data_IF_254229078579
#
_entry.id   IF_254229078579
#
_cell.length_a   1.000
_cell.length_b   1.000
_cell.length_c   1.000
_cell.angle_alpha   90.00
_cell.angle_beta   90.00
_cell.angle_gamma   90.00
#
_symmetry.space_group_name_H-M   'P 1'
#
loop_
_entity.id
_entity.type
_entity.pdbx_description
1 polymer ?
#
# COMPACT_ATOMS: atom_id res chain seq x y z
N UNK A 1 -50.36 17.04 42.79
CA UNK A 1 -50.01 15.63 43.28
C UNK A 1 -51.13 14.95 42.49
N UNK A 2 -50.50 13.52 41.71
CA UNK A 2 -50.91 12.09 41.26
C UNK A 2 -50.36 12.18 40.13
N UNK A 3 -49.43 11.30 41.28
CA UNK A 3 -48.44 10.23 39.81
C UNK A 3 -49.50 8.90 39.73
N UNK A 4 -49.46 8.31 38.50
CA UNK A 4 -49.57 7.08 38.15
C UNK A 4 -49.82 6.65 37.00
N UNK A 5 -49.28 6.04 36.05
CA UNK A 5 -48.98 4.81 35.05
C UNK A 5 -49.68 5.35 33.93
N UNK A 6 -48.59 4.71 32.58
CA UNK A 6 -48.59 3.43 32.06
C UNK A 6 -47.41 3.16 31.01
N UNK A 7 -46.33 2.36 31.32
CA UNK A 7 -45.75 2.23 30.42
C UNK A 7 -46.20 1.31 29.47
N UNK A 8 -45.55 1.90 27.95
CA UNK A 8 -46.01 1.04 27.15
C UNK A 8 -44.63 0.95 26.11
N UNK A 9 -43.84 0.14 26.50
CA UNK A 9 -43.15 -0.80 25.73
C UNK A 9 -43.68 -1.28 24.38
N UNK A 10 -43.95 -1.10 23.74
CA UNK A 10 -44.27 -1.63 22.59
C UNK A 10 -42.66 -1.78 21.53
N UNK A 11 -42.36 -3.26 21.02
CA UNK A 11 -41.40 -3.33 19.49
C UNK A 11 -42.21 -2.82 18.64
N UNK A 12 -40.85 -2.58 18.03
CA UNK A 12 -41.07 -2.34 17.16
C UNK A 12 -39.83 -3.98 16.08
N UNK A 13 -40.63 -4.80 16.36
CA UNK A 13 -39.98 -5.81 16.20
C UNK A 13 -40.55 -6.07 14.10
N UNK A 14 -39.50 -6.54 13.79
CA UNK A 14 -40.06 -7.13 12.25
C UNK A 14 -40.83 -6.71 11.22
N UNK A 15 -39.79 -5.65 10.32
CA UNK A 15 -40.27 -6.13 8.79
C UNK A 15 -39.03 -6.18 7.92
N UNK A 16 -38.30 -8.10 8.43
CA UNK A 16 -37.39 -8.39 7.44
C UNK A 16 -38.22 -9.16 5.88
N UNK A 17 -38.15 -7.53 5.17
CA UNK A 17 -38.77 -8.10 3.48
C UNK A 17 -37.33 -8.69 2.85
N UNK A 18 -36.90 -10.15 2.86
CA UNK A 18 -36.07 -10.48 1.76
C UNK A 18 -36.07 -9.99 0.75
N UNK A 19 -35.16 -9.30 0.06
CA UNK A 19 -35.07 -9.04 -1.00
C UNK A 19 -33.36 -10.17 -1.71
N UNK A 20 -34.01 -11.10 -1.98
CA UNK A 20 -33.42 -12.37 -2.95
C UNK A 20 -31.99 -11.58 -3.53
N UNK A 21 -30.89 -12.06 -3.20
CA UNK A 21 -29.85 -11.63 -3.32
C UNK A 21 -29.18 -13.06 -4.47
N UNK A 22 -29.85 -12.36 -6.13
CA UNK A 22 -29.69 -13.32 -7.24
C UNK A 22 -28.16 -13.54 -7.33
N UNK A 23 -27.86 -14.54 -7.61
CA UNK A 23 -26.44 -14.59 -7.56
C UNK A 23 -25.95 -14.31 -9.05
N UNK A 24 -25.13 -13.16 -8.92
CA UNK A 24 -25.14 -12.54 -10.49
C UNK A 24 -23.32 -13.60 -10.40
N UNK A 25 -23.49 -14.37 -11.66
CA UNK A 25 -21.85 -15.25 -12.22
C UNK A 25 -21.66 -14.05 -12.82
N UNK A 26 -20.78 -13.36 -12.15
CA UNK A 26 -19.47 -12.37 -13.13
C UNK A 26 -18.23 -13.08 -13.78
N UNK A 27 -18.45 -13.67 -14.73
CA UNK A 27 -17.29 -14.75 -15.09
C UNK A 27 -16.15 -14.61 -15.10
N UNK A 28 -14.83 -15.04 -14.28
CA UNK A 28 -13.74 -15.11 -14.64
C UNK A 28 -12.81 -13.88 -15.20
N UNK A 29 -12.08 -13.16 -13.91
CA UNK A 29 -10.68 -12.63 -13.95
C UNK A 29 -9.83 -13.40 -12.94
N UNK A 30 -9.08 -14.30 -12.87
CA UNK A 30 -8.28 -14.83 -12.34
C UNK A 30 -6.86 -13.96 -12.49
N UNK A 31 -7.34 -12.81 -11.13
CA UNK A 31 -6.09 -12.16 -10.70
C UNK A 31 -5.66 -13.08 -9.21
N UNK A 32 -4.22 -13.51 -9.56
CA UNK A 32 -4.04 -14.55 -8.44
C UNK A 32 -3.30 -13.40 -7.53
N UNK A 33 -4.39 -13.65 -6.66
CA UNK A 33 -3.75 -12.64 -5.33
C UNK A 33 -2.87 -13.75 -4.75
N UNK A 34 -1.43 -13.34 -4.86
CA UNK A 34 -0.29 -14.39 -4.08
C UNK A 34 -0.94 -13.87 -2.24
N UNK A 35 -0.38 -14.40 -1.46
CA UNK A 35 -0.71 -14.32 -0.22
C UNK A 35 -0.88 -13.17 -0.08
N UNK A 36 -2.33 -12.62 1.43
CA UNK A 36 -2.12 -11.50 1.59
C UNK A 36 -1.21 -11.55 3.13
N UNK A 37 0.19 -11.10 2.96
CA UNK A 37 1.03 -11.35 3.74
C UNK A 37 2.52 -11.34 3.61
N UNK A 38 2.65 -9.88 3.81
CA UNK A 38 4.52 -9.08 3.72
C UNK A 38 4.43 -8.59 2.09
N UNK A 39 4.07 -9.13 1.07
CA UNK A 39 4.42 -9.04 -0.45
C UNK A 39 3.54 -7.97 -1.18
N UNK A 40 2.54 -7.23 -0.79
CA UNK A 40 1.32 -6.95 -1.49
C UNK A 40 2.43 -5.20 -2.40
N UNK A 41 3.09 -5.06 -1.86
CA UNK A 41 3.68 -3.42 -1.85
C UNK A 41 5.16 -3.92 -3.30
N UNK A 42 5.26 -5.23 -3.37
CA UNK A 42 6.13 -5.94 -4.40
C UNK A 42 6.13 -5.95 -5.37
N UNK A 43 4.79 -6.63 -5.69
CA UNK A 43 4.02 -7.28 -6.56
C UNK A 43 3.44 -6.34 -8.10
N UNK A 44 2.45 -5.45 -7.41
CA UNK A 44 1.97 -4.67 -8.01
C UNK A 44 2.70 -3.08 -8.68
N UNK A 45 4.04 -3.42 -8.16
CA UNK A 45 4.89 -2.34 -8.76
C UNK A 45 5.58 -2.54 -9.70
N UNK A 46 5.60 -2.91 -10.71
CA UNK A 46 6.52 -2.56 -12.03
C UNK A 46 7.18 -1.26 -11.88
N UNK A 47 8.29 -0.95 -11.49
CA UNK A 47 8.98 -0.33 -10.98
C UNK A 47 8.43 0.93 -11.05
N UNK A 48 6.82 0.93 -10.26
CA UNK A 48 6.43 2.69 -9.90
C UNK A 48 7.38 3.48 -8.91
N UNK A 49 7.05 4.75 -9.13
CA UNK A 49 8.23 5.73 -8.10
C UNK A 49 8.61 5.77 -6.75
N UNK A 50 7.33 4.52 -6.40
CA UNK A 50 7.55 3.95 -4.91
C UNK A 50 8.54 2.52 -5.24
N UNK A 51 8.99 2.16 -5.93
CA UNK A 51 9.27 0.81 -6.07
C UNK A 51 10.74 0.79 -5.45
N UNK A 52 11.66 2.14 -5.72
CA UNK A 52 12.80 2.21 -5.42
C UNK A 52 13.51 1.55 -4.58
N UNK A 53 13.11 1.88 -2.70
CA UNK A 53 13.13 1.68 -1.88
C UNK A 53 12.86 0.10 -1.63
N UNK A 54 11.84 -0.55 -2.02
CA UNK A 54 12.02 -1.88 -2.37
C UNK A 54 13.15 -2.71 -2.74
N UNK A 55 13.47 -2.33 -3.80
CA UNK A 55 15.05 -3.14 -4.55
C UNK A 55 16.43 -2.31 -3.78
N UNK A 56 16.28 -1.47 -3.40
CA UNK A 56 17.46 -1.17 -2.33
C UNK A 56 17.54 -1.88 -1.30
N UNK A 57 16.56 -2.39 -0.21
CA UNK A 57 16.53 -3.15 0.76
C UNK A 57 16.75 -4.55 0.07
N UNK A 58 16.05 -5.09 -1.15
CA UNK A 58 16.03 -6.40 -1.49
C UNK A 58 17.57 -6.51 -2.03
N UNK A 59 18.65 -5.79 -2.87
CA UNK A 59 19.79 -5.49 -3.01
C UNK A 59 20.41 -5.95 -1.95
N UNK A 60 20.07 -5.17 -0.64
CA UNK A 60 20.61 -5.22 0.69
C UNK A 60 20.88 -6.70 1.19
N UNK A 61 19.55 -7.13 1.27
CA UNK A 61 19.27 -7.86 1.80
C UNK A 61 20.01 -9.43 0.94
N UNK A 62 19.92 -9.45 -0.36
CA UNK A 62 21.08 -10.54 -1.23
C UNK A 62 21.80 -10.30 -1.33
N UNK A 63 22.87 -9.22 -1.18
CA UNK A 63 24.07 -9.01 -1.40
C UNK A 63 24.87 -7.67 -0.76
N UNK A 64 24.78 -7.85 0.58
CA UNK A 64 25.06 -7.15 1.57
C UNK A 64 26.32 -7.45 1.84
N UNK A 65 26.73 -8.64 2.04
CA UNK A 65 28.38 -9.09 1.99
C UNK A 65 28.99 -8.13 0.86
N UNK A 66 28.81 -8.79 -0.17
CA UNK A 66 29.31 -8.67 -1.72
C UNK A 66 29.43 -6.64 -1.81
N UNK A 67 28.29 -6.13 -1.63
CA UNK A 67 28.20 -4.97 -1.11
C UNK A 67 29.51 -4.21 -0.16
N UNK A 68 29.75 -5.09 1.00
CA UNK A 68 30.91 -4.53 2.09
C UNK A 68 30.11 -3.65 3.28
N UNK A 69 28.85 -4.35 3.64
CA UNK A 69 28.68 -3.05 4.89
C UNK A 69 29.09 -3.73 6.00
N UNK A 70 29.24 -2.78 6.45
CA UNK A 70 29.28 -3.03 7.97
C UNK A 70 28.23 -3.82 8.80
N UNK A 71 28.45 -4.35 10.15
CA UNK A 71 27.62 -5.09 10.47
C UNK A 71 26.42 -3.51 11.01
N UNK A 72 27.01 -2.78 11.70
CA UNK A 72 26.20 -1.35 11.83
C UNK A 72 25.62 -0.57 10.50
N UNK A 73 25.70 -1.11 9.12
CA UNK A 73 25.14 -0.55 8.19
C UNK A 73 24.22 -1.49 7.67
N UNK A 74 24.81 -3.17 8.16
CA UNK A 74 23.31 -3.91 8.14
C UNK A 74 22.14 -3.67 8.81
N UNK A 75 22.43 -3.57 10.37
CA UNK A 75 21.64 -3.27 11.09
C UNK A 75 20.50 -2.43 11.17
N UNK A 76 21.42 -0.98 10.92
CA UNK A 76 20.63 0.30 9.89
C UNK A 76 19.37 -0.11 9.07
N UNK A 77 20.12 -0.62 7.97
CA UNK A 77 19.26 -1.40 6.89
C UNK A 77 17.70 -2.13 6.83
N UNK A 78 18.54 -2.71 8.50
CA UNK A 78 17.16 -3.72 8.64
C UNK A 78 16.16 -2.78 9.71
N UNK A 79 16.68 -1.89 10.29
CA UNK A 79 15.46 -1.18 10.84
C UNK A 79 14.64 -0.56 9.68
N UNK A 80 15.66 0.25 8.37
CA UNK A 80 14.90 0.58 7.64
C UNK A 80 13.70 0.05 6.98
N UNK A 81 13.72 -1.16 6.66
CA UNK A 81 13.19 -2.28 6.48
C UNK A 81 12.04 -2.65 7.19
N UNK A 82 12.10 -2.30 8.53
CA UNK A 82 10.86 -2.71 9.40
C UNK A 82 10.19 -1.04 9.52
N UNK A 83 10.82 -0.41 9.04
CA UNK A 83 9.87 0.53 8.76
C UNK A 83 8.99 1.05 7.39
N UNK A 84 9.87 0.35 6.55
CA UNK A 84 8.83 0.73 5.50
C UNK A 84 8.17 -0.32 5.73
N UNK A 85 7.85 -1.64 6.22
CA UNK A 85 6.90 -2.47 6.36
C UNK A 85 5.65 -1.99 7.04
N UNK A 86 6.23 -1.32 8.31
CA UNK A 86 4.99 -0.71 9.32
C UNK A 86 4.56 0.60 8.50
N UNK A 87 5.25 1.35 7.87
CA UNK A 87 4.37 2.56 7.40
C UNK A 87 4.15 2.40 5.68
N UNK A 88 5.01 1.64 4.71
CA UNK A 88 4.54 1.41 3.28
C UNK A 88 2.93 0.49 3.77
N UNK A 89 2.81 -0.73 4.26
CA UNK A 89 1.77 -1.39 4.18
C UNK A 89 0.77 -0.64 4.79
N UNK A 90 0.71 0.17 5.85
CA UNK A 90 -0.61 0.86 6.33
C UNK A 90 -1.28 1.61 5.15
N UNK A 91 -0.14 2.64 4.66
CA UNK A 91 -0.34 3.70 3.63
C UNK A 91 -0.97 2.62 1.85
N UNK A 92 -0.36 1.99 1.85
CA UNK A 92 -1.06 0.83 0.79
C UNK A 92 -2.28 0.61 0.97
N UNK A 93 -2.06 -0.69 2.37
CA UNK A 93 -3.82 -0.67 3.17
C UNK A 93 -5.01 0.49 2.68
N UNK A 94 -4.91 1.77 3.03
CA UNK A 94 -5.68 2.78 2.77
C UNK A 94 -6.16 2.98 1.63
N UNK A 95 -4.76 3.04 0.48
CA UNK A 95 -5.01 3.06 -0.86
C UNK A 95 -6.11 1.86 -1.24
N UNK A 96 -5.62 0.92 -0.97
CA UNK A 96 -6.23 -0.11 -1.81
C UNK A 96 -8.04 -0.09 -1.02
N UNK A 97 -7.84 0.31 0.39
CA UNK A 97 -9.53 0.68 0.84
C UNK A 97 -10.36 1.88 -0.26
N UNK A 98 -9.22 2.66 0.08
CA UNK A 98 -10.00 3.84 -1.15
C UNK A 98 -10.34 4.15 -2.45
N UNK A 99 -9.69 3.21 -2.92
CA UNK A 99 -9.83 2.53 -4.46
C UNK A 99 -11.04 1.66 -4.20
N UNK A 100 -11.01 0.44 -3.32
CA UNK A 100 -12.42 0.21 -3.57
C UNK A 100 -13.37 0.41 -3.43
N UNK A 101 -13.60 1.56 -2.68
CA UNK A 101 -14.78 2.31 -2.10
C UNK A 101 -14.95 3.36 -3.70
N UNK A 102 -13.81 3.65 -4.55
CA UNK A 102 -13.95 4.41 -5.52
C UNK A 102 -14.77 3.02 -6.42
N UNK A 103 -14.15 2.42 -6.91
CA UNK A 103 -14.39 1.55 -7.29
C UNK A 103 -16.42 0.53 -7.62
N UNK A 104 -16.83 0.64 -6.24
CA UNK A 104 -17.99 0.61 -5.82
C UNK A 104 -19.17 1.58 -6.07
N UNK A 105 -18.28 2.93 -5.79
CA UNK A 105 -19.09 4.31 -6.45
C UNK A 105 -19.23 4.43 -7.89
N UNK A 106 -18.64 4.05 -8.84
CA UNK A 106 -19.17 3.86 -10.00
C UNK A 106 -19.65 3.10 -10.15
N UNK A 107 -19.91 1.75 -9.63
CA UNK A 107 -20.68 0.33 -10.05
C UNK A 107 -21.91 0.81 -9.45
N UNK A 108 -22.39 1.79 -9.42
CA UNK A 108 -23.50 1.98 -8.13
C UNK A 108 -24.51 2.55 -9.59
N UNK A 109 -25.91 2.35 -9.84
CA UNK A 109 -27.21 2.55 -10.26
C UNK A 109 -26.86 3.60 -11.07
N UNK A 110 -26.56 4.73 -9.89
CA UNK A 110 -26.88 6.21 -10.10
C UNK A 110 -25.09 6.88 -9.93
N UNK A 111 -24.30 7.29 -10.12
CA UNK A 111 -23.11 7.90 -10.30
C UNK A 111 -23.57 9.72 -9.77
N UNK A 112 -22.95 9.71 -8.56
CA UNK A 112 -22.72 11.12 -8.14
C UNK A 112 -21.81 11.68 -8.26
N UNK A 113 -21.44 12.33 -9.18
CA UNK A 113 -20.05 12.94 -9.70
C UNK A 113 -19.37 13.67 -8.31
N UNK A 114 -20.03 14.21 -7.23
CA UNK A 114 -19.52 15.18 -6.37
C UNK A 114 -18.93 14.40 -5.10
N UNK A 115 -19.30 12.41 -5.19
CA UNK A 115 -18.95 11.90 -4.15
C UNK A 115 -17.88 11.36 -4.95
N UNK A 116 -17.67 10.67 -6.08
CA UNK A 116 -16.90 10.31 -6.67
C UNK A 116 -15.53 11.05 -7.01
N UNK A 117 -16.11 12.88 -7.21
CA UNK A 117 -15.02 13.56 -7.08
C UNK A 117 -14.18 13.68 -5.85
N UNK A 118 -14.79 13.78 -4.41
CA UNK A 118 -14.00 13.22 -3.29
C UNK A 118 -13.70 12.60 -3.42
N UNK A 119 -14.08 11.52 -3.21
CA UNK A 119 -12.88 10.12 -2.95
C UNK A 119 -12.09 9.94 -4.03
N UNK A 120 -11.85 10.30 -5.42
CA UNK A 120 -10.80 10.33 -6.10
C UNK A 120 -9.44 11.52 -5.58
N UNK A 121 -10.15 12.37 -4.96
CA UNK A 121 -8.78 13.45 -4.41
C UNK A 121 -8.06 12.64 -3.15
N UNK A 122 -9.08 12.28 -2.56
CA UNK A 122 -8.75 10.68 -1.57
C UNK A 122 -7.61 9.85 -1.52
N UNK A 123 -7.75 9.18 -2.46
CA UNK A 123 -7.16 7.71 -3.57
C UNK A 123 -5.48 8.65 -3.61
N UNK A 124 -5.36 9.79 -4.47
CA UNK A 124 -4.60 10.82 -4.93
C UNK A 124 -3.54 10.92 -3.53
N UNK A 125 -4.75 11.59 -2.56
CA UNK A 125 -3.86 12.16 -1.35
C UNK A 125 -3.09 11.04 -0.73
N UNK A 126 -3.86 10.09 -0.57
CA UNK A 126 -3.03 8.63 0.32
C UNK A 126 -1.93 7.95 -0.92
N UNK A 127 -2.47 8.30 -2.47
CA UNK A 127 -1.19 7.24 -3.07
C UNK A 127 0.26 8.09 -3.10
N UNK A 128 0.02 10.12 -2.95
CA UNK A 128 0.76 11.02 -2.59
C UNK A 128 1.86 10.63 -1.68
N UNK A 129 0.63 10.48 0.02
CA UNK A 129 2.03 10.27 0.95
C UNK A 129 2.30 8.75 1.05
N UNK A 130 2.01 7.72 0.43
CA UNK A 130 2.80 6.63 0.21
C UNK A 130 4.05 6.49 -0.65
N UNK A 131 4.03 7.69 -1.65
CA UNK A 131 4.98 8.11 -2.27
C UNK A 131 6.70 9.08 -2.13
N UNK A 132 5.64 9.70 -0.96
CA UNK A 132 6.61 10.80 -0.16
C UNK A 132 6.95 9.78 0.86
N UNK A 133 6.87 8.80 1.54
CA UNK A 133 6.90 7.82 2.42
C UNK A 133 8.45 6.77 2.03
N UNK A 134 7.97 6.47 0.89
CA UNK A 134 9.18 5.57 0.01
C UNK A 134 10.38 6.55 -0.14
N UNK A 135 9.94 7.87 -0.60
CA UNK A 135 11.37 8.47 -1.21
C UNK A 135 12.27 8.71 0.27
N UNK A 136 11.39 8.93 1.39
CA UNK A 136 12.02 9.46 2.74
C UNK A 136 12.88 8.17 3.41
N UNK A 137 12.43 6.96 3.21
CA UNK A 137 13.31 5.46 3.34
C UNK A 137 13.93 5.27 2.78
N UNK A 138 14.11 5.49 1.11
CA UNK A 138 15.42 5.63 0.08
C UNK A 138 16.08 6.64 0.30
N UNK A 139 16.11 7.51 0.87
CA UNK A 139 17.12 9.14 1.10
C UNK A 139 17.62 8.36 2.51
N UNK A 140 17.13 8.23 3.67
CA UNK A 140 17.55 7.55 4.81
C UNK A 140 18.21 6.17 4.21
N UNK A 141 18.17 5.37 3.66
CA UNK A 141 18.76 4.05 3.21
C UNK A 141 20.00 4.56 2.54
N UNK A 142 19.81 5.47 1.02
CA UNK A 142 21.42 6.19 0.70
C UNK A 142 22.08 6.87 1.71
N UNK A 143 21.98 7.19 2.63
CA UNK A 143 22.76 7.65 3.65
C UNK A 143 23.54 6.72 4.40
N UNK A 144 22.98 5.67 4.94
CA UNK A 144 24.08 4.75 5.88
C UNK A 144 25.16 4.27 4.62
N UNK A 145 24.55 4.32 3.06
CA UNK A 145 26.41 3.71 2.29
C UNK A 145 27.07 4.84 1.95
N UNK A 146 28.32 4.40 1.77
CA UNK A 146 29.33 4.99 1.79
C UNK A 146 29.35 5.13 -0.34
N UNK A 147 29.40 6.34 -0.79
CA UNK A 147 29.86 6.75 -2.09
C UNK A 147 30.23 5.12 -3.03
N UNK A 148 30.84 4.83 -2.47
CA UNK A 148 31.79 3.39 -3.54
C UNK A 148 30.71 2.01 -2.88
N UNK A 149 29.96 2.16 -2.06
CA UNK A 149 28.53 1.00 -1.97
C UNK A 149 27.26 1.61 -2.55
N UNK A 150 27.40 2.61 -2.74
CA UNK A 150 26.26 3.13 -3.54
C UNK A 150 26.06 3.16 -5.05
N UNK A 151 27.65 3.02 -5.58
CA UNK A 151 27.57 3.23 -6.84
C UNK A 151 27.66 1.58 -6.99
N UNK A 152 28.21 0.87 -6.26
CA UNK A 152 28.68 -0.92 -6.30
C UNK A 152 26.68 -1.21 -6.58
N UNK A 153 26.34 -0.48 -4.91
CA UNK A 153 24.90 -1.06 -5.71
C UNK A 153 23.74 -0.42 -6.56
N UNK A 154 23.49 0.45 -7.59
CA UNK A 154 23.42 0.62 -8.79
C UNK A 154 23.96 0.08 -9.60
N UNK A 155 25.27 -0.32 -9.57
CA UNK A 155 25.30 -1.50 -11.06
C UNK A 155 25.19 -2.49 -10.66
N UNK A 156 24.61 -3.11 -9.57
CA UNK A 156 24.20 -4.61 -9.27
C UNK A 156 22.71 -4.08 -10.10
N UNK A 157 21.68 -2.90 -9.02
CA UNK A 157 20.72 -2.76 -9.96
C UNK A 157 20.46 -2.72 -11.42
N UNK A 158 21.24 -2.17 -12.26
CA UNK A 158 21.16 -2.11 -13.32
C UNK A 158 21.45 -3.72 -14.06
N UNK A 159 22.04 -4.03 -13.58
CA UNK A 159 22.68 -5.38 -13.91
C UNK A 159 21.06 -6.11 -14.18
N UNK A 160 20.81 -6.07 -13.06
CA UNK A 160 19.20 -6.79 -12.75
C UNK A 160 18.03 -6.99 -13.03
N UNK A 161 18.47 -5.79 -13.62
CA UNK A 161 16.79 -4.89 -14.08
C UNK A 161 16.83 -4.82 -15.62
N UNK A 162 17.79 -4.46 -16.48
CA UNK A 162 18.31 -4.10 -17.75
C UNK A 162 18.18 -2.98 -17.97
N UNK A 163 17.56 -1.91 -16.73
CA UNK A 163 17.28 -0.54 -16.93
C UNK A 163 18.71 0.18 -16.47
N UNK A 164 18.99 1.52 -16.39
CA UNK A 164 19.30 2.68 -16.09
C UNK A 164 18.53 2.93 -14.68
N UNK A 165 18.95 2.41 -13.64
CA UNK A 165 18.53 2.97 -12.15
C UNK A 165 18.83 4.77 -12.08
N UNK A 166 17.45 5.20 -11.76
CA UNK A 166 17.28 6.15 -11.77
C UNK A 166 17.54 6.88 -10.20
N UNK A 167 18.79 7.18 -9.91
CA UNK A 167 19.51 7.99 -8.65
C UNK A 167 20.39 8.61 -8.99
N UNK A 168 19.68 9.79 -8.98
CA UNK A 168 20.25 11.46 -8.77
C UNK A 168 21.38 11.77 -8.48
N UNK A 169 21.85 12.31 -9.42
CA UNK A 169 24.02 12.09 -9.08
C UNK A 169 23.89 12.87 -8.10
#
# INVERSE_FOLDING_TARGET
MKKILIVLLAAIVSVVFGIQIGEADSGKHKHAHGEKGKHACYERSGIHRGGYIHAYIGMYKEHGKELGLSQEQADKMAAIDKECDAACNKLSEEVETAESALDALVKSDVIDIKVVGEKIKEVHDLRGKLEIAHFDLLSKAQAILTPEQREKCRKFCEKKTGKEWPMVH
#
